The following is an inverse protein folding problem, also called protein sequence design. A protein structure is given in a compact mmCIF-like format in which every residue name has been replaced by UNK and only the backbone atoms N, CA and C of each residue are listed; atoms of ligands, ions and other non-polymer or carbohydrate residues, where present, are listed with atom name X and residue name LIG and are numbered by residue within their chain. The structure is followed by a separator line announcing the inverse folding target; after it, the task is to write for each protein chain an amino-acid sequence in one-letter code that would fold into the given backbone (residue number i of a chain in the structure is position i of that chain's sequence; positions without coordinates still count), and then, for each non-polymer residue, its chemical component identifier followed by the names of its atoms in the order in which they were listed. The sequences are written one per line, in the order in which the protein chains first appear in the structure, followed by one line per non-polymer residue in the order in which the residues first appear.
data_IF_412429457646
#
_entry.id   IF_412429457646
#
_cell.length_a   1.000
_cell.length_b   1.000
_cell.length_c   1.000
_cell.angle_alpha   90.00
_cell.angle_beta   90.00
_cell.angle_gamma   90.00
#
_symmetry.space_group_name_H-M   'P 1'
#
loop_
_entity.id
_entity.type
_entity.pdbx_description
1 polymer ?
#
# COMPACT_ATOMS: atom_id res chain seq x y z
N UNK A 1 -35.45 -19.25 -41.98
CA UNK A 1 -34.79 -19.33 -43.57
C UNK A 1 -33.17 -20.37 -43.28
N UNK A 2 -32.77 -22.00 -43.19
CA UNK A 2 -32.07 -21.59 -44.13
C UNK A 2 -30.38 -20.95 -43.67
N UNK A 3 -29.93 -22.14 -43.01
CA UNK A 3 -28.85 -23.17 -43.52
C UNK A 3 -27.51 -22.86 -44.10
N UNK A 4 -26.58 -23.31 -43.17
CA UNK A 4 -25.61 -24.56 -43.81
C UNK A 4 -24.39 -23.99 -42.97
N UNK A 5 -23.39 -24.89 -42.05
CA UNK A 5 -22.82 -25.90 -41.99
C UNK A 5 -21.80 -26.54 -42.79
N UNK A 6 -20.66 -26.53 -42.51
CA UNK A 6 -19.75 -27.38 -43.32
C UNK A 6 -18.79 -27.63 -42.31
N UNK A 7 -18.54 -28.90 -41.52
CA UNK A 7 -17.82 -29.62 -41.24
C UNK A 7 -16.18 -29.86 -42.04
N UNK A 8 -15.47 -29.94 -41.35
CA UNK A 8 -14.09 -30.87 -42.24
C UNK A 8 -13.19 -31.07 -40.98
N UNK A 9 -13.58 -32.45 -40.27
CA UNK A 9 -12.26 -32.95 -39.66
C UNK A 9 -10.82 -33.48 -40.33
N UNK A 10 -10.38 -33.81 -40.05
CA UNK A 10 -9.56 -35.36 -40.22
C UNK A 10 -8.22 -34.94 -39.62
N UNK A 11 -7.96 -36.14 -38.49
CA UNK A 11 -6.81 -36.35 -38.09
C UNK A 11 -5.49 -36.72 -38.50
N UNK A 12 -4.16 -36.51 -38.05
CA UNK A 12 -3.07 -37.54 -37.81
C UNK A 12 -2.32 -38.07 -36.72
N UNK A 13 -2.71 -38.99 -36.18
CA UNK A 13 -2.08 -40.44 -35.12
C UNK A 13 -0.34 -40.57 -36.07
N UNK A 14 0.88 -40.38 -35.49
CA UNK A 14 1.77 -41.51 -35.26
C UNK A 14 2.46 -41.34 -34.16
N UNK A 15 2.79 -42.43 -33.01
CA UNK A 15 3.06 -43.25 -33.41
C UNK A 15 4.49 -43.26 -32.84
N UNK A 16 4.78 -43.97 -31.42
CA UNK A 16 5.54 -43.92 -30.84
C UNK A 16 6.47 -45.53 -31.38
N UNK A 17 7.80 -45.22 -30.40
CA UNK A 17 8.89 -46.53 -30.64
C UNK A 17 9.22 -46.42 -29.87
N UNK A 18 8.88 -47.63 -29.43
CA UNK A 18 9.31 -48.57 -28.08
C UNK A 18 10.97 -49.36 -28.61
N UNK A 19 12.04 -49.42 -27.48
CA UNK A 19 13.48 -49.59 -27.84
C UNK A 19 13.36 -51.01 -27.12
N UNK A 20 13.36 -52.16 -28.12
CA UNK A 20 13.60 -53.48 -27.04
C UNK A 20 14.72 -53.69 -28.27
N UNK A 21 15.81 -54.13 -27.37
CA UNK A 21 16.98 -55.49 -27.18
C UNK A 21 17.27 -56.26 -28.49
N UNK A 22 18.53 -56.61 -28.91
CA UNK A 22 19.11 -57.53 -29.23
C UNK A 22 20.09 -58.32 -28.11
N UNK A 23 19.95 -59.62 -28.52
CA UNK A 23 20.88 -60.48 -27.82
C UNK A 23 22.04 -60.97 -28.47
N UNK A 24 22.54 -61.29 -27.69
CA UNK A 24 24.42 -62.43 -28.17
C UNK A 24 23.88 -63.15 -29.01
N UNK A 25 25.08 -63.39 -30.05
CA UNK A 25 25.29 -64.16 -30.96
C UNK A 25 26.83 -64.79 -30.16
N UNK A 26 26.63 -65.66 -30.02
CA UNK A 26 28.24 -66.60 -29.64
C UNK A 26 28.45 -67.42 -30.53
N UNK A 27 29.36 -67.53 -31.15
CA UNK A 27 29.75 -68.14 -32.07
C UNK A 27 31.13 -68.36 -32.40
N UNK A 28 31.49 -69.25 -30.88
CA UNK A 28 33.23 -69.75 -31.48
C UNK A 28 33.09 -70.55 -32.82
N UNK A 29 34.53 -70.32 -33.43
CA UNK A 29 34.79 -71.41 -34.10
C UNK A 29 36.86 -71.17 -33.68
N UNK A 30 37.17 -72.89 -33.00
CA UNK A 30 38.60 -73.13 -32.94
C UNK A 30 39.20 -73.12 -34.37
N UNK A 31 40.44 -73.21 -34.71
CA UNK A 31 41.65 -74.29 -34.96
C UNK A 31 42.52 -73.13 -35.54
N UNK A 32 43.61 -73.25 -35.12
CA UNK A 32 45.34 -73.40 -35.55
C UNK A 32 46.06 -73.13 -36.96
N UNK A 33 47.03 -72.73 -36.51
CA UNK A 33 48.15 -72.89 -36.72
C UNK A 33 49.27 -71.62 -37.15
N UNK A 34 50.14 -71.74 -36.45
CA UNK A 34 51.35 -70.88 -36.56
C UNK A 34 51.69 -70.86 -37.99
N UNK A 35 51.92 -69.22 -38.11
CA UNK A 35 53.65 -69.48 -38.87
C UNK A 35 53.94 -67.07 -38.69
N UNK A 36 54.98 -67.66 -38.18
CA UNK A 36 55.71 -66.05 -37.86
C UNK A 36 55.90 -65.39 -39.00
N UNK A 37 55.53 -64.26 -39.08
CA UNK A 37 56.16 -62.82 -40.05
C UNK A 37 55.66 -61.69 -39.12
N UNK A 38 57.20 -60.65 -38.81
CA UNK A 38 57.00 -59.54 -38.31
C UNK A 38 55.54 -58.78 -38.50
N UNK A 39 55.47 -58.38 -37.41
CA UNK A 39 54.35 -56.97 -37.06
C UNK A 39 55.14 -56.11 -37.48
N UNK A 40 55.25 -55.37 -38.82
CA UNK A 40 55.01 -53.98 -38.72
C UNK A 40 54.12 -52.89 -38.26
N UNK A 41 54.75 -52.20 -37.31
CA UNK A 41 54.74 -51.19 -36.33
C UNK A 41 53.02 -50.57 -37.66
N UNK A 42 52.39 -50.16 -37.59
CA UNK A 42 51.40 -49.52 -38.52
C UNK A 42 51.66 -48.17 -37.99
N UNK A 43 52.17 -47.19 -38.16
CA UNK A 43 52.02 -45.75 -37.72
C UNK A 43 50.41 -45.47 -37.35
N UNK A 44 49.53 -45.64 -38.27
CA UNK A 44 48.84 -45.14 -38.37
C UNK A 44 47.86 -45.46 -36.84
N UNK A 45 48.23 -46.77 -36.41
CA UNK A 45 47.39 -47.04 -35.43
C UNK A 45 48.11 -46.75 -34.26
N UNK A 46 49.01 -46.13 -34.40
CA UNK A 46 49.64 -45.02 -33.18
C UNK A 46 48.87 -43.98 -32.93
N UNK A 47 48.51 -43.06 -33.97
CA UNK A 47 48.25 -41.76 -34.40
C UNK A 47 46.83 -41.99 -33.76
N UNK A 48 45.99 -42.87 -34.39
CA UNK A 48 44.53 -43.02 -34.34
C UNK A 48 44.59 -43.06 -32.50
N UNK A 49 45.15 -43.87 -31.75
CA UNK A 49 44.79 -44.09 -30.09
C UNK A 49 45.46 -42.69 -29.87
N UNK A 50 46.10 -42.38 -30.26
CA UNK A 50 46.78 -40.40 -29.63
C UNK A 50 45.65 -39.72 -29.58
N UNK A 51 44.71 -39.55 -30.83
CA UNK A 51 43.41 -39.19 -31.37
C UNK A 51 42.92 -39.27 -29.94
N UNK A 52 42.38 -40.44 -29.62
CA UNK A 52 41.33 -41.13 -29.07
C UNK A 52 41.49 -40.43 -27.98
N UNK A 53 42.92 -41.07 -27.55
CA UNK A 53 43.15 -40.33 -25.85
C UNK A 53 42.80 -38.74 -25.92
N UNK A 54 43.72 -38.09 -26.55
CA UNK A 54 43.28 -36.44 -26.77
C UNK A 54 41.33 -36.34 -26.44
N UNK A 55 40.92 -37.12 -27.12
CA UNK A 55 39.38 -36.53 -27.29
C UNK A 55 38.79 -36.98 -25.79
N UNK A 56 39.07 -38.21 -25.62
CA UNK A 56 38.50 -38.62 -24.34
C UNK A 56 38.61 -37.27 -22.71
N UNK A 57 40.41 -37.09 -22.93
CA UNK A 57 40.66 -36.53 -22.45
C UNK A 57 40.07 -34.87 -22.45
N UNK A 58 39.83 -34.18 -23.70
CA UNK A 58 38.98 -33.58 -23.59
C UNK A 58 37.16 -33.22 -23.13
N UNK A 59 36.90 -34.32 -23.53
CA UNK A 59 35.23 -34.77 -22.76
C UNK A 59 34.97 -34.52 -21.63
N UNK A 60 36.23 -35.49 -21.11
CA UNK A 60 36.27 -35.39 -19.41
C UNK A 60 36.27 -34.61 -18.93
N UNK A 61 37.03 -33.37 -19.23
CA UNK A 61 37.71 -32.14 -18.97
C UNK A 61 36.71 -31.20 -18.94
N UNK A 62 35.59 -31.55 -20.30
CA UNK A 62 34.25 -30.43 -20.61
C UNK A 62 33.54 -31.28 -19.74
N UNK A 63 32.75 -32.07 -19.16
CA UNK A 63 32.30 -32.69 -17.99
C UNK A 63 32.56 -32.29 -16.76
N UNK A 64 33.93 -32.52 -16.37
CA UNK A 64 34.17 -31.87 -15.21
C UNK A 64 34.26 -30.21 -15.00
N UNK A 65 34.42 -29.44 -16.24
CA UNK A 65 33.78 -28.09 -15.99
C UNK A 65 32.36 -27.85 -16.16
N UNK A 66 31.02 -28.61 -16.95
CA UNK A 66 29.93 -28.84 -16.68
C UNK A 66 29.77 -29.21 -15.14
N UNK A 67 29.87 -30.29 -14.53
CA UNK A 67 29.86 -30.24 -13.28
C UNK A 67 30.06 -29.47 -12.75
N UNK A 68 31.14 -29.01 -12.49
CA UNK A 68 31.53 -27.34 -11.37
C UNK A 68 30.85 -26.27 -11.75
N UNK A 69 30.14 -25.94 -13.06
CA UNK A 69 28.80 -24.83 -13.06
C UNK A 69 27.86 -25.32 -12.56
N UNK A 70 27.33 -26.80 -12.57
CA UNK A 70 26.25 -27.07 -11.81
C UNK A 70 26.23 -26.85 -10.48
N UNK A 71 27.29 -27.26 -9.81
CA UNK A 71 27.37 -27.64 -8.96
C UNK A 71 27.46 -25.77 -8.36
N UNK A 72 28.37 -24.84 -8.55
CA UNK A 72 28.62 -23.54 -8.71
C UNK A 72 26.63 -22.62 -8.51
N UNK A 73 25.93 -23.02 -9.08
CA UNK A 73 25.11 -22.80 -9.80
C UNK A 73 23.82 -23.08 -8.29
N UNK A 74 24.08 -24.77 -8.20
CA UNK A 74 23.10 -24.96 -6.86
C UNK A 74 23.50 -24.34 -5.69
N UNK A 75 24.95 -23.86 -5.25
CA UNK A 75 25.74 -23.12 -4.28
C UNK A 75 24.63 -21.78 -3.72
N UNK A 76 24.90 -20.91 -4.91
CA UNK A 76 24.54 -20.10 -5.56
C UNK A 76 23.09 -19.65 -5.19
N UNK A 77 22.21 -20.37 -5.80
CA UNK A 77 20.69 -20.77 -5.83
C UNK A 77 20.26 -21.59 -4.30
N UNK A 78 20.80 -22.07 -3.31
CA UNK A 78 20.68 -22.30 -1.88
C UNK A 78 21.29 -21.16 -1.40
N UNK A 79 22.42 -20.46 -1.51
CA UNK A 79 22.72 -19.25 -0.37
C UNK A 79 21.31 -18.24 -0.68
N UNK A 80 21.43 -17.79 -2.05
CA UNK A 80 19.85 -16.84 -2.21
C UNK A 80 18.68 -17.25 -1.50
N UNK A 81 18.68 -18.90 -1.64
CA UNK A 81 17.12 -18.84 -0.82
C UNK A 81 16.97 -18.90 0.19
N UNK A 82 18.50 -19.41 1.40
CA UNK A 82 18.79 -18.86 2.81
C UNK A 82 18.99 -17.63 3.11
N UNK A 83 19.25 -16.62 2.03
CA UNK A 83 19.29 -15.00 2.15
C UNK A 83 18.01 -14.36 2.32
N UNK A 84 17.25 -15.09 1.64
CA UNK A 84 15.71 -14.45 1.45
C UNK A 84 14.93 -15.47 2.60
N UNK A 85 15.08 -16.44 3.07
CA UNK A 85 14.33 -16.86 4.08
C UNK A 85 14.49 -16.07 5.39
N UNK A 86 16.28 -16.15 5.63
CA UNK A 86 16.68 -15.47 6.86
C UNK A 86 16.20 -13.67 6.73
N UNK A 87 16.03 -12.93 5.32
CA UNK A 87 15.04 -11.33 5.02
C UNK A 87 13.95 -11.73 5.72
N UNK A 88 12.80 -12.84 5.28
CA UNK A 88 11.66 -12.91 5.31
C UNK A 88 11.37 -13.14 6.69
N UNK A 89 12.17 -13.84 7.71
CA UNK A 89 11.89 -14.57 8.99
C UNK A 89 12.46 -12.68 9.94
N UNK A 90 13.82 -11.77 9.78
CA UNK A 90 13.50 -11.32 9.84
C UNK A 90 12.33 -9.83 9.91
N UNK A 91 12.15 -9.70 8.90
CA UNK A 91 11.14 -9.26 8.45
C UNK A 91 9.75 -9.35 8.80
N UNK A 92 9.41 -10.74 9.31
CA UNK A 92 8.54 -10.88 10.32
C UNK A 92 8.24 -10.90 11.70
N UNK A 93 9.88 -10.72 12.54
CA UNK A 93 10.02 -10.18 13.76
C UNK A 93 10.36 -8.58 13.82
N UNK A 94 9.91 -7.97 12.52
CA UNK A 94 10.06 -6.32 13.05
C UNK A 94 8.98 -5.70 12.52
N UNK A 95 7.59 -6.87 12.08
CA UNK A 95 6.00 -6.07 11.88
C UNK A 95 5.36 -6.89 12.99
N UNK A 96 4.77 -5.51 13.44
CA UNK A 96 3.91 -5.49 14.68
C UNK A 96 2.57 -4.68 14.47
N UNK A 97 1.78 -5.22 14.54
CA UNK A 97 0.40 -4.40 14.37
C UNK A 97 -0.01 -3.31 15.41
N UNK A 98 -0.48 -2.22 15.41
CA UNK A 98 -0.61 -1.20 15.44
C UNK A 98 -1.20 -1.54 16.87
N UNK A 99 -0.95 -0.71 18.32
CA UNK A 99 -1.98 -1.39 19.40
C UNK A 99 -3.52 -0.18 19.14
N UNK A 100 -4.28 -1.08 19.33
CA UNK A 100 -5.61 -0.98 19.28
C UNK A 100 -6.06 -0.17 20.62
N UNK A 101 -6.77 0.99 20.46
CA UNK A 101 -8.00 2.05 20.98
C UNK A 101 -8.89 0.89 21.35
N UNK A 102 -9.40 0.64 23.14
CA UNK A 102 -10.35 0.43 23.29
C UNK A 102 -9.81 -1.10 24.38
N UNK A 103 -8.28 -1.36 24.34
CA UNK A 103 -8.17 -2.55 25.35
C UNK A 103 -7.51 -1.85 25.89
N UNK A 104 -7.81 -2.28 27.87
CA UNK A 104 -7.39 -1.59 28.84
C UNK A 104 -5.65 -2.08 28.48
N UNK A 105 -4.62 -2.30 27.21
CA UNK A 105 -3.54 -2.63 27.54
C UNK A 105 -2.55 -1.34 27.28
N UNK A 106 -1.18 -1.15 28.18
CA UNK A 106 -0.62 -0.33 28.50
C UNK A 106 0.73 -0.49 27.34
N UNK A 107 -0.02 -0.55 25.72
CA UNK A 107 1.14 -1.20 25.29
C UNK A 107 1.78 -2.13 24.88
N UNK A 108 1.77 -3.23 25.83
CA UNK A 108 2.60 -4.52 26.15
C UNK A 108 1.71 -5.23 24.58
N UNK A 109 2.71 -5.68 23.67
CA UNK A 109 2.07 -6.65 22.56
C UNK A 109 1.55 -8.21 23.00
N UNK A 110 2.03 -8.48 24.25
CA UNK A 110 2.48 -9.74 25.00
C UNK A 110 1.18 -10.31 26.02
N UNK A 111 0.47 -9.52 26.37
CA UNK A 111 -0.40 -9.34 27.26
C UNK A 111 -1.87 -9.92 27.45
N UNK A 112 -1.93 -10.36 26.31
CA UNK A 112 -3.03 -11.26 25.70
C UNK A 112 -4.75 -11.04 25.80
N UNK A 113 -4.80 -9.75 25.98
CA UNK A 113 -6.30 -9.04 26.53
C UNK A 113 -6.79 -9.54 25.26
N UNK A 114 -8.15 -10.21 25.87
CA UNK A 114 -9.38 -10.30 24.49
C UNK A 114 -9.75 -8.72 23.96
N UNK A 115 -9.09 -8.62 22.92
CA UNK A 115 -10.15 -7.52 22.58
C UNK A 115 -11.13 -7.59 22.02
N UNK A 116 -12.06 -9.11 21.77
CA UNK A 116 -13.24 -9.37 21.53
C UNK A 116 -14.43 -8.79 22.98
N UNK A 117 -13.58 -8.70 24.31
CA UNK A 117 -14.71 -8.05 25.41
C UNK A 117 -14.61 -6.93 25.52
N UNK A 118 -14.47 -5.97 24.77
CA UNK A 118 -14.98 -4.70 24.40
C UNK A 118 -15.94 -4.60 23.16
N UNK A 119 -16.19 -5.84 22.71
CA UNK A 119 -17.16 -5.77 21.63
C UNK A 119 -15.93 -4.70 20.23
N UNK A 120 -15.21 -5.31 20.39
CA UNK A 120 -14.07 -4.51 19.11
C UNK A 120 -14.38 -5.80 17.85
N UNK A 121 -14.40 -5.29 16.82
CA UNK A 121 -13.93 -6.45 15.24
C UNK A 121 -12.48 -6.90 15.59
N UNK A 122 -12.95 -8.29 15.40
CA UNK A 122 -11.32 -8.67 15.12
C UNK A 122 -10.44 -8.28 13.57
N UNK A 123 -9.22 -7.61 13.47
CA UNK A 123 -8.91 -7.35 12.14
C UNK A 123 -9.04 -5.84 11.71
N UNK A 124 -9.68 -4.90 12.36
CA UNK A 124 -9.95 -4.05 12.05
C UNK A 124 -9.27 -2.86 12.96
N UNK A 125 -8.73 -1.81 12.10
CA UNK A 125 -7.21 -1.08 12.52
C UNK A 125 -7.98 0.60 11.72
N UNK A 126 -8.38 1.34 12.99
CA UNK A 126 -8.64 2.91 12.41
C UNK A 126 -7.59 3.48 12.71
N UNK A 127 -7.60 4.77 11.56
CA UNK A 127 -6.38 5.69 11.65
C UNK A 127 -6.62 6.99 11.09
N UNK A 128 -6.21 7.98 11.24
CA UNK A 128 -6.21 9.53 10.94
C UNK A 128 -4.89 9.85 10.10
N UNK A 129 -5.40 10.59 9.36
CA UNK A 129 -4.17 10.70 8.01
C UNK A 129 -4.48 12.41 7.68
N UNK A 130 -3.82 13.22 8.53
CA UNK A 130 -3.45 14.50 8.33
C UNK A 130 -2.52 15.16 7.39
N UNK A 131 -2.48 16.01 5.88
CA UNK A 131 -1.82 16.87 5.93
C UNK A 131 -2.16 18.81 6.78
N UNK A 132 -0.95 19.05 6.94
CA UNK A 132 -0.50 20.40 7.46
C UNK A 132 0.40 21.43 6.45
N UNK A 133 -0.53 22.65 6.58
CA UNK A 133 0.39 23.57 5.82
C UNK A 133 1.25 24.41 6.72
N UNK A 134 2.89 24.23 6.94
CA UNK A 134 3.24 24.49 8.01
C UNK A 134 3.55 26.09 8.44
N UNK A 135 3.36 26.96 7.33
CA UNK A 135 3.27 28.35 6.99
C UNK A 135 2.10 28.63 7.51
N UNK A 136 0.69 28.63 7.68
CA UNK A 136 -0.57 28.57 7.71
C UNK A 136 -0.58 28.07 8.69
N UNK A 137 0.00 26.86 9.73
CA UNK A 137 -0.36 26.33 10.45
C UNK A 137 -1.72 25.23 11.04
N UNK A 138 -2.43 25.40 9.37
CA UNK A 138 -3.61 24.93 9.30
C UNK A 138 -3.37 23.49 8.41
N UNK A 139 -4.40 22.68 9.14
CA UNK A 139 -5.31 21.39 8.59
C UNK A 139 -6.02 21.29 7.29
N UNK A 140 -5.05 20.87 6.06
CA UNK A 140 -5.99 21.22 4.67
C UNK A 140 -6.99 20.15 4.51
N UNK A 141 -6.40 19.13 4.78
CA UNK A 141 -6.68 17.22 4.42
C UNK A 141 -6.97 16.58 6.01
N UNK A 142 -7.68 15.59 6.15
CA UNK A 142 -8.47 15.74 7.02
C UNK A 142 -8.88 13.91 6.49
N UNK A 143 -8.25 12.76 6.59
CA UNK A 143 -8.45 11.63 6.25
C UNK A 143 -8.49 10.54 7.24
N UNK A 144 -9.50 10.08 7.21
CA UNK A 144 -9.70 8.56 8.61
C UNK A 144 -10.15 7.73 7.69
N UNK A 145 -9.55 6.40 8.32
CA UNK A 145 -9.52 5.09 7.48
C UNK A 145 -9.71 4.16 8.28
N UNK A 146 -10.22 3.04 7.92
CA UNK A 146 -10.24 1.69 8.37
C UNK A 146 -9.86 0.43 7.65
N UNK A 147 -9.02 -0.07 7.51
CA UNK A 147 -8.06 -1.29 7.39
C UNK A 147 -9.05 -2.67 7.88
N UNK A 148 -9.73 -3.41 7.19
CA UNK A 148 -10.24 -4.35 8.02
C UNK A 148 -9.64 -6.00 7.09
N UNK A 149 -8.73 -6.33 7.64
CA UNK A 149 -7.57 -7.52 7.85
C UNK A 149 -8.47 -8.74 7.24
N UNK A 150 -9.33 -9.19 7.79
CA UNK A 150 -10.12 -10.01 7.79
C UNK A 150 -10.98 -10.18 6.18
N UNK A 151 -11.73 -9.28 6.00
CA UNK A 151 -12.77 -8.89 5.12
C UNK A 151 -11.72 -8.10 3.67
N UNK A 152 -10.27 -7.98 4.02
CA UNK A 152 -9.63 -7.34 2.92
C UNK A 152 -10.08 -6.17 2.26
N UNK A 153 -10.34 -5.69 3.36
CA UNK A 153 -10.73 -3.77 2.68
C UNK A 153 -10.37 -2.62 3.36
N UNK A 154 -10.51 -1.25 2.75
CA UNK A 154 -9.49 -0.40 3.21
C UNK A 154 -10.26 0.81 2.56
N UNK A 155 -10.97 1.22 3.64
CA UNK A 155 -12.39 2.73 3.42
C UNK A 155 -11.37 3.75 4.11
N UNK A 156 -11.48 4.76 3.24
CA UNK A 156 -11.19 5.73 3.40
C UNK A 156 -12.36 7.10 3.76
N UNK A 157 -12.13 8.06 4.44
CA UNK A 157 -13.26 9.04 4.34
C UNK A 157 -12.97 10.21 4.60
N UNK A 158 -12.73 11.19 3.99
CA UNK A 158 -12.40 12.72 3.80
C UNK A 158 -13.68 13.92 4.88
N UNK A 159 -13.02 14.29 5.79
CA UNK A 159 -13.20 15.28 6.38
C UNK A 159 -13.11 16.61 6.18
N UNK A 160 -14.25 17.11 5.59
CA UNK A 160 -13.70 18.68 4.51
C UNK A 160 -13.06 19.20 6.03
N UNK A 161 -12.22 20.45 5.50
CA UNK A 161 -11.69 21.33 6.20
C UNK A 161 -12.18 22.39 6.92
N UNK A 162 -13.24 22.86 6.47
CA UNK A 162 -14.36 23.56 6.62
C UNK A 162 -15.56 22.91 7.32
N UNK A 163 -15.39 21.52 7.75
CA UNK A 163 -16.88 20.83 9.21
C UNK A 163 -16.28 21.50 10.21
N UNK A 164 -17.56 21.64 10.78
CA UNK A 164 -17.82 22.37 11.57
C UNK A 164 -17.59 21.59 13.24
N UNK A 165 -16.83 21.71 13.76
CA UNK A 165 -16.44 21.00 14.92
C UNK A 165 -16.89 21.49 16.46
N UNK A 166 -17.34 20.73 17.44
CA UNK A 166 -18.17 21.60 18.51
C UNK A 166 -16.60 21.84 19.73
N UNK A 167 -16.13 23.02 19.34
CA UNK A 167 -14.73 23.00 20.17
C UNK A 167 -14.80 24.34 20.32
N UNK A 168 -14.28 24.24 22.28
CA UNK A 168 -14.08 25.79 22.63
C UNK A 168 -13.62 27.30 21.62
N UNK A 169 -12.76 26.83 20.77
CA UNK A 169 -12.02 27.74 19.78
C UNK A 169 -12.87 28.31 18.88
N UNK A 170 -12.53 29.19 18.37
CA UNK A 170 -13.69 29.81 17.01
C UNK A 170 -12.13 30.38 15.91
N UNK A 171 -12.92 30.38 15.26
CA UNK A 171 -13.65 29.40 14.32
C UNK A 171 -14.15 28.23 14.59
N UNK A 172 -15.27 27.81 14.83
CA UNK A 172 -15.63 26.16 14.87
C UNK A 172 -14.99 25.37 13.67
N UNK A 173 -13.88 25.22 12.78
CA UNK A 173 -13.83 24.25 11.84
C UNK A 173 -12.43 23.71 12.08
N UNK A 174 -12.94 22.27 11.72
CA UNK A 174 -11.66 21.48 11.30
C UNK A 174 -9.98 21.74 11.12
N UNK A 175 -9.83 22.45 10.34
CA UNK A 175 -8.35 23.40 9.67
C UNK A 175 -8.52 24.00 10.42
N UNK A 176 -8.90 24.13 12.08
CA UNK A 176 -8.43 25.80 12.90
C UNK A 176 -8.11 25.10 13.60
N UNK A 177 -8.55 23.84 14.10
CA UNK A 177 -8.57 23.28 15.16
C UNK A 177 -7.14 23.19 15.84
N UNK A 178 -6.47 22.47 14.77
CA UNK A 178 -4.76 22.40 15.35
C UNK A 178 -4.11 23.80 15.73
N UNK A 179 -4.05 24.72 14.64
CA UNK A 179 -3.73 25.84 15.45
C UNK A 179 -3.93 26.69 16.18
N UNK A 180 -5.66 26.81 16.51
CA UNK A 180 -6.17 27.22 17.81
C UNK A 180 -5.58 26.41 19.18
N UNK A 181 -5.52 25.28 19.27
CA UNK A 181 -4.96 24.57 20.43
C UNK A 181 -3.81 25.49 20.68
N UNK A 182 -2.61 24.73 19.45
CA UNK A 182 -1.55 25.72 19.51
C UNK A 182 -1.42 27.05 20.15
N UNK A 183 -1.90 27.76 19.66
CA UNK A 183 -2.05 29.41 20.09
C UNK A 183 -2.86 29.16 21.36
N UNK A 184 -3.38 28.38 22.12
CA UNK A 184 -4.14 28.44 23.29
C UNK A 184 -2.58 27.77 24.77
N UNK A 185 -1.60 27.31 23.89
CA UNK A 185 -0.98 26.16 24.74
C UNK A 185 -1.28 24.93 25.25
N UNK A 186 -1.97 24.40 24.25
CA UNK A 186 -2.52 22.79 23.98
C UNK A 186 -1.64 22.25 23.13
N UNK A 187 -1.58 21.18 23.17
CA UNK A 187 -1.43 19.90 21.74
C UNK A 187 -2.27 20.34 20.39
N UNK A 188 -1.51 20.61 20.03
CA UNK A 188 -2.64 20.97 18.33
C UNK A 188 -2.94 19.22 17.72
N UNK A 189 -2.19 18.29 17.67
CA UNK A 189 -2.04 16.98 17.79
C UNK A 189 -2.86 16.07 18.26
N UNK A 190 -3.08 16.12 19.47
CA UNK A 190 -4.45 16.37 20.43
C UNK A 190 -5.77 16.72 19.97
N UNK A 191 -5.71 17.94 19.85
CA UNK A 191 -6.70 18.56 19.35
C UNK A 191 -7.49 18.13 18.07
N UNK A 192 -6.38 18.02 17.17
CA UNK A 192 -6.96 17.48 15.76
C UNK A 192 -7.79 16.23 15.38
N UNK A 193 -7.17 15.19 16.33
CA UNK A 193 -7.58 13.69 16.32
C UNK A 193 -8.73 13.91 17.26
N UNK A 194 -8.86 14.61 18.38
CA UNK A 194 -10.49 14.96 19.40
C UNK A 194 -11.37 15.75 18.38
N UNK A 195 -10.97 16.49 17.12
CA UNK A 195 -11.94 16.95 16.63
C UNK A 195 -12.57 15.93 15.56
N UNK A 196 -11.81 15.35 14.85
CA UNK A 196 -12.11 13.82 14.30
C UNK A 196 -12.63 12.83 14.94
N UNK A 197 -12.49 12.44 16.50
CA UNK A 197 -13.23 11.93 17.00
C UNK A 197 -14.44 11.57 17.44
N UNK A 198 -14.65 13.53 17.75
CA UNK A 198 -15.68 13.78 18.13
C UNK A 198 -16.59 13.37 16.57
N UNK A 199 -16.36 13.29 15.71
CA UNK A 199 -17.31 13.16 14.68
C UNK A 199 -17.40 11.65 14.49
N UNK A 200 -16.32 10.97 14.79
CA UNK A 200 -16.49 9.75 14.70
C UNK A 200 -17.12 8.62 15.28
N UNK A 201 -17.20 9.06 16.68
CA UNK A 201 -18.23 8.38 18.10
C UNK A 201 -16.54 7.19 18.94
N UNK A 202 -15.82 7.09 18.11
CA UNK A 202 -14.94 6.15 18.57
C UNK A 202 -13.52 6.84 18.14
N UNK A 203 -12.66 6.15 19.79
CA UNK A 203 -11.17 6.74 19.54
C UNK A 203 -10.02 5.92 18.14
N UNK A 204 -9.81 6.77 17.31
CA UNK A 204 -8.89 6.17 16.67
C UNK A 204 -7.56 5.23 16.94
N UNK A 205 -6.89 4.53 16.59
CA UNK A 205 -5.99 3.60 17.01
C UNK A 205 -4.94 4.20 16.32
N UNK A 206 -4.26 4.95 15.63
CA UNK A 206 -3.25 5.65 14.97
C UNK A 206 -3.14 6.55 13.66
N UNK A 207 -1.98 7.78 14.19
CA UNK A 207 -2.21 8.71 13.09
C UNK A 207 -1.29 8.86 12.38
N UNK A 208 -1.18 9.78 11.51
CA UNK A 208 0.17 10.42 10.85
C UNK A 208 0.06 11.42 10.46
N UNK A 209 0.57 12.70 10.85
CA UNK A 209 0.51 14.30 10.52
C UNK A 209 1.52 14.45 9.33
N UNK A 210 1.71 14.59 8.66
CA UNK A 210 2.83 15.86 8.00
C UNK A 210 2.57 16.83 7.20
N UNK A 211 3.69 17.63 6.96
CA UNK A 211 3.85 19.40 6.45
C UNK A 211 4.01 18.07 4.63
N UNK A 212 3.43 19.53 4.31
CA UNK A 212 3.49 19.45 2.65
C UNK A 212 4.96 19.02 2.15
N UNK A 213 6.14 19.42 2.43
CA UNK A 213 7.28 18.99 2.14
C UNK A 213 8.04 17.76 2.47
N UNK A 214 7.16 16.98 3.41
CA UNK A 214 7.61 15.67 3.64
C UNK A 214 6.56 15.26 2.23
N UNK A 215 5.59 15.55 2.11
CA UNK A 215 4.79 14.94 1.01
C UNK A 215 5.31 14.79 -0.44
N UNK A 216 6.07 15.99 -0.80
CA UNK A 216 6.87 15.94 -1.86
C UNK A 216 8.08 14.65 -1.58
N UNK A 217 8.89 15.16 -0.70
CA UNK A 217 9.86 13.89 -0.49
C UNK A 217 9.17 12.60 -0.63
N UNK A 218 8.45 12.09 0.08
CA UNK A 218 7.65 10.73 0.12
C UNK A 218 7.81 10.42 -1.36
N UNK A 219 6.50 11.56 -2.41
CA UNK A 219 6.50 11.21 -3.53
C UNK A 219 7.76 10.96 -4.79
N UNK A 220 8.91 12.08 -4.72
CA UNK A 220 10.04 11.42 -4.97
C UNK A 220 10.72 10.69 -4.67
N UNK A 221 10.70 10.00 -3.27
CA UNK A 221 10.97 8.84 -2.59
C UNK A 221 10.90 7.75 -3.75
N UNK A 222 8.80 7.74 -4.11
CA UNK A 222 8.55 6.39 -4.77
C UNK A 222 8.87 6.89 -6.30
N UNK A 223 9.87 7.65 -6.74
CA UNK A 223 10.24 7.71 -8.12
C UNK A 223 8.83 8.69 -9.09
N UNK A 224 8.28 9.37 -8.30
CA UNK A 224 7.14 10.08 -8.98
C UNK A 224 5.95 9.14 -8.94
N UNK A 225 4.39 9.96 -9.59
CA UNK A 225 3.44 9.10 -9.85
C UNK A 225 3.09 9.49 -11.01
N UNK A 226 2.34 8.33 -11.56
CA UNK A 226 1.58 8.16 -12.78
C UNK A 226 -0.28 8.80 -12.81
N UNK A 227 -0.37 10.04 -13.89
CA UNK A 227 -2.15 10.33 -13.24
C UNK A 227 -1.90 11.24 -14.50
N UNK A 228 -3.60 10.67 -14.23
CA UNK A 228 -4.51 11.75 -15.21
C UNK A 228 -4.75 12.82 -15.00
N UNK A 229 -4.08 14.25 -15.21
CA UNK A 229 -4.51 15.36 -14.96
C UNK A 229 -5.85 15.86 -15.21
N UNK A 230 -6.88 16.41 -14.61
CA UNK A 230 -8.17 16.25 -15.25
C UNK A 230 -8.55 17.97 -16.21
N UNK A 231 -7.91 18.81 -16.01
CA UNK A 231 -7.61 20.03 -15.78
C UNK A 231 -6.32 21.01 -16.23
N UNK A 232 -6.44 21.70 -17.02
CA UNK A 232 -4.78 22.45 -17.36
C UNK A 232 -4.76 23.53 -15.62
N UNK A 233 -3.71 23.15 -15.00
CA UNK A 233 -3.53 23.63 -13.86
C UNK A 233 -2.43 25.12 -13.78
N UNK A 234 -2.82 26.28 -13.78
CA UNK A 234 -1.95 27.80 -14.05
C UNK A 234 -2.54 28.24 -12.93
N UNK A 235 -1.65 28.30 -11.52
CA UNK A 235 -1.81 29.18 -10.45
C UNK A 235 -0.49 29.17 -9.87
N UNK A 236 -0.48 30.78 -9.89
CA UNK A 236 0.37 31.41 -8.95
C UNK A 236 0.07 32.16 -7.35
N UNK A 237 0.72 31.64 -6.74
CA UNK A 237 -0.06 32.52 -5.14
C UNK A 237 2.06 32.57 -4.34
N UNK A 238 2.50 33.96 -5.08
CA UNK A 238 3.59 34.66 -4.41
C UNK A 238 3.64 34.53 -2.45
N UNK A 239 2.12 34.74 -2.08
CA UNK A 239 2.15 34.84 -0.87
C UNK A 239 2.25 33.51 0.11
N UNK A 240 1.90 32.02 -0.33
CA UNK A 240 2.49 30.66 0.09
C UNK A 240 3.17 30.23 -0.88
N UNK A 241 4.17 31.12 -1.51
CA UNK A 241 5.22 29.93 -2.43
C UNK A 241 4.64 29.14 -2.88
N UNK A 242 3.55 29.42 -3.59
CA UNK A 242 2.92 28.35 -4.45
C UNK A 242 2.90 28.60 -6.05
N UNK A 243 3.43 27.85 -7.00
CA UNK A 243 3.55 27.84 -8.26
C UNK A 243 3.10 26.35 -8.68
N UNK A 244 2.10 26.90 -9.80
CA UNK A 244 0.95 25.40 -10.16
C UNK A 244 1.23 25.43 -11.81
N UNK A 245 2.20 24.88 -12.28
CA UNK A 245 2.13 24.65 -13.71
C UNK A 245 1.52 23.35 -14.29
N UNK A 246 0.49 22.44 -14.41
CA UNK A 246 0.40 21.22 -14.82
C UNK A 246 -0.67 21.10 -15.81
N UNK A 247 0.40 20.77 -16.91
CA UNK A 247 -1.20 20.28 -18.09
C UNK A 247 -2.02 19.30 -17.76
N UNK A 248 -2.81 19.39 -18.52
CA UNK A 248 -3.91 18.33 -18.77
C UNK A 248 -3.77 17.35 -19.20
N UNK A 249 -4.11 16.02 -18.68
CA UNK A 249 -3.83 14.52 -19.35
C UNK A 249 -2.82 13.49 -18.45
N UNK A 250 -2.77 12.16 -19.04
CA UNK A 250 -1.86 11.69 -18.38
C UNK A 250 -0.44 11.85 -18.10
N UNK A 251 0.30 11.99 -17.30
CA UNK A 251 1.51 12.33 -17.08
C UNK A 251 2.26 11.82 -16.13
N UNK A 252 3.50 11.85 -16.10
CA UNK A 252 4.29 11.20 -15.37
C UNK A 252 4.63 12.85 -13.93
N UNK A 253 4.55 13.02 -12.57
CA UNK A 253 4.53 14.12 -11.88
C UNK A 253 5.40 13.58 -10.97
N UNK A 254 6.46 14.31 -10.66
CA UNK A 254 7.52 14.49 -9.47
C UNK A 254 6.36 15.03 -8.48
N UNK A 255 7.30 14.85 -6.92
CA UNK A 255 6.56 15.62 -5.41
C UNK A 255 6.12 16.77 -6.05
N UNK A 256 6.86 17.65 -6.36
CA UNK A 256 6.46 19.03 -6.58
C UNK A 256 5.00 19.40 -7.46
N UNK A 257 5.03 18.56 -8.64
CA UNK A 257 3.87 18.39 -9.24
C UNK A 257 3.10 17.62 -8.67
N UNK A 258 3.02 17.04 -8.13
CA UNK A 258 1.85 15.94 -7.53
C UNK A 258 1.79 17.14 -6.07
N UNK A 259 2.07 17.77 -5.40
CA UNK A 259 1.75 18.59 -4.20
C UNK A 259 0.65 19.59 -4.78
N UNK A 260 1.29 20.39 -5.58
CA UNK A 260 0.80 21.12 -6.86
C UNK A 260 -0.52 20.71 -7.08
N UNK A 261 -0.97 19.53 -7.94
CA UNK A 261 -2.55 19.09 -8.37
C UNK A 261 -3.11 18.82 -6.90
N UNK A 262 -2.52 18.18 -5.58
CA UNK A 262 -3.11 18.35 -4.71
C UNK A 262 -3.80 19.35 -3.96
N UNK A 263 -2.98 20.57 -4.23
CA UNK A 263 -3.37 22.12 -3.43
C UNK A 263 -4.28 22.90 -4.46
N UNK A 264 -4.39 22.52 -5.55
CA UNK A 264 -5.18 23.23 -6.80
C UNK A 264 -6.75 23.23 -6.51
N UNK A 265 -7.17 24.42 -6.80
CA UNK A 265 -8.55 24.89 -6.35
C UNK A 265 -9.49 25.79 -7.74
N UNK A 266 -8.80 26.13 -8.26
CA UNK A 266 -9.26 27.37 -9.76
C UNK A 266 -9.90 25.86 -10.12
N UNK A 267 -10.68 26.72 -11.03
CA UNK A 267 -11.20 25.74 -12.56
C UNK A 267 -12.18 24.76 -12.12
N UNK A 268 -12.60 23.98 -10.86
CA UNK A 268 -13.22 22.52 -10.67
C UNK A 268 -14.45 22.87 -11.15
N UNK A 269 -15.38 22.00 -11.69
CA UNK A 269 -16.93 22.92 -11.84
C UNK A 269 -17.71 22.57 -10.48
N UNK A 270 -17.19 21.56 -9.72
CA UNK A 270 -17.93 21.63 -8.47
C UNK A 270 -16.98 22.50 -7.31
N UNK A 271 -16.51 23.08 -7.10
CA UNK A 271 -15.49 23.77 -6.00
C UNK A 271 -14.66 23.05 -5.99
N UNK A 272 -14.77 23.11 -4.04
CA UNK A 272 -13.80 22.50 -3.41
C UNK A 272 -14.35 20.57 -3.51
N UNK A 273 -15.47 20.53 -3.65
CA UNK A 273 -16.05 19.10 -3.89
C UNK A 273 -15.14 17.98 -5.20
N UNK A 274 -14.69 19.12 -6.33
CA UNK A 274 -13.26 18.76 -7.17
C UNK A 274 -12.43 18.23 -6.88
N UNK A 275 -12.14 19.61 -5.75
CA UNK A 275 -11.01 19.06 -5.11
C UNK A 275 -10.53 18.00 -4.56
N UNK A 276 -11.47 17.73 -3.79
CA UNK A 276 -11.41 16.47 -2.77
C UNK A 276 -11.53 15.07 -3.38
N UNK A 277 -12.17 15.48 -5.12
CA UNK A 277 -12.66 13.76 -5.83
C UNK A 277 -11.11 13.63 -6.27
N UNK A 278 -10.24 14.83 -6.84
CA UNK A 278 -8.78 14.93 -7.60
C UNK A 278 -8.00 14.74 -6.64
N UNK A 279 -8.04 14.74 -5.12
CA UNK A 279 -6.73 14.57 -4.46
C UNK A 279 -7.56 12.50 -4.05
N UNK A 280 -8.91 12.17 -3.94
CA UNK A 280 -8.95 10.95 -3.37
C UNK A 280 -7.83 9.66 -4.86
N UNK A 281 -8.23 10.68 -6.22
CA UNK A 281 -8.12 9.40 -7.21
C UNK A 281 -6.11 9.57 -6.99
N UNK A 282 -5.60 10.93 -6.41
CA UNK A 282 -4.31 11.04 -6.47
C UNK A 282 -3.46 10.14 -5.01
N UNK A 283 -4.49 10.44 -4.29
CA UNK A 283 -4.29 9.13 -3.51
C UNK A 283 -4.00 7.66 -3.52
N UNK A 284 -5.04 7.28 -4.19
CA UNK A 284 -5.60 6.04 -5.08
C UNK A 284 -4.25 5.59 -5.93
N UNK A 285 -3.68 6.69 -6.79
CA UNK A 285 -2.75 6.48 -7.71
C UNK A 285 -1.16 6.42 -6.64
N UNK A 286 -1.12 7.30 -6.04
CA UNK A 286 -0.37 6.50 -5.02
C UNK A 286 0.40 5.55 -4.55
N UNK A 287 -1.45 4.59 -3.84
CA UNK A 287 -1.00 3.63 -3.35
C UNK A 287 -1.05 2.51 -4.19
N UNK A 288 -1.54 2.51 -5.49
CA UNK A 288 -1.65 1.64 -6.39
C UNK A 288 0.42 1.83 -7.47
N UNK A 289 0.88 2.66 -7.07
CA UNK A 289 1.95 3.42 -7.39
C UNK A 289 2.81 2.67 -6.37
N UNK A 290 2.67 2.68 -5.24
CA UNK A 290 3.37 2.08 -4.25
C UNK A 290 3.06 0.49 -4.25
N UNK A 291 1.79 0.22 -4.01
CA UNK A 291 2.03 -1.37 -4.69
C UNK A 291 2.90 -2.01 -5.59
N UNK A 292 2.88 -1.50 -6.87
CA UNK A 292 3.46 -1.35 -7.96
C UNK A 292 5.20 -1.90 -7.94
N UNK A 293 5.74 -1.05 -6.90
CA UNK A 293 6.92 -0.95 -5.79
C UNK A 293 7.66 -2.16 -5.27
N UNK A 294 7.50 -3.06 -5.77
CA UNK A 294 8.30 -4.02 -5.05
C UNK A 294 9.63 -3.90 -5.24
N UNK A 295 10.17 -2.58 -5.31
CA UNK A 295 11.42 -1.64 -5.61
C UNK A 295 11.47 -1.69 -3.38
N UNK A 296 11.87 -2.91 -3.00
CA UNK A 296 12.33 -3.06 -2.02
C UNK A 296 14.01 -1.79 -1.62
N UNK A 297 14.57 -1.54 -2.83
CA UNK A 297 16.14 -0.32 -2.10
C UNK A 297 15.18 0.75 -1.64
N UNK A 298 14.12 1.18 -2.12
CA UNK A 298 13.59 2.41 -1.74
C UNK A 298 12.88 2.29 -0.66
N UNK A 299 12.30 1.31 -0.31
CA UNK A 299 11.56 1.00 0.86
C UNK A 299 11.71 1.66 2.99
N UNK A 300 13.29 1.42 2.74
CA UNK A 300 14.21 1.78 4.04
C UNK A 300 14.39 3.56 3.54
N UNK A 301 14.61 4.18 2.45
CA UNK A 301 14.46 5.74 2.28
C UNK A 301 12.88 6.23 2.77
N UNK A 302 12.26 5.41 2.40
CA UNK A 302 10.59 5.68 2.72
C UNK A 302 10.06 5.87 3.89
N UNK A 303 10.94 4.80 4.74
CA UNK A 303 10.82 4.91 6.45
C UNK A 303 11.77 5.76 6.94
N UNK A 304 12.71 6.61 6.41
CA UNK A 304 13.52 6.85 6.98
C UNK A 304 12.94 8.39 7.21
N UNK A 305 12.37 8.73 6.25
CA UNK A 305 11.57 10.14 5.92
C UNK A 305 10.52 10.01 6.84
N UNK A 306 9.44 8.45 6.96
CA UNK A 306 8.82 8.91 7.57
C UNK A 306 9.22 8.92 9.13
N UNK A 307 9.67 8.33 9.50
CA UNK A 307 10.32 8.32 10.95
C UNK A 307 11.36 9.64 11.78
N UNK A 308 11.62 10.56 10.39
CA UNK A 308 12.30 11.71 10.83
C UNK A 308 11.10 13.02 10.48
N UNK A 309 10.11 13.10 9.45
CA UNK A 309 9.53 13.94 9.25
C UNK A 309 8.18 13.94 9.61
N UNK A 310 7.44 12.89 9.90
CA UNK A 310 5.66 12.47 10.08
C UNK A 310 5.66 11.89 11.63
N UNK A 311 5.05 13.44 12.13
CA UNK A 311 4.19 12.90 13.52
C UNK A 311 3.34 12.36 13.57
N UNK A 312 3.65 10.91 14.36
CA UNK A 312 2.51 9.36 14.37
C UNK A 312 2.82 8.74 15.91
N UNK A 313 1.84 8.08 15.97
CA UNK A 313 2.02 6.78 17.10
C UNK A 313 2.77 5.58 16.11
N UNK A 314 3.10 5.59 15.22
CA UNK A 314 3.18 4.15 14.23
C UNK A 314 4.95 4.03 15.27
N UNK A 315 5.36 3.23 15.26
CA UNK A 315 6.78 2.41 14.80
C UNK A 315 6.60 2.11 13.77
N UNK A 316 7.91 2.05 13.19
CA UNK A 316 8.12 1.24 11.74
C UNK A 316 8.02 0.04 12.14
N UNK A 317 7.68 -0.37 12.90
CA UNK A 317 7.11 -2.02 12.81
C UNK A 317 5.72 -2.00 12.25
N UNK A 318 5.21 -0.95 12.94
CA UNK A 318 3.54 -1.03 12.39
C UNK A 318 2.95 -0.29 10.99
N UNK A 319 4.11 0.72 10.73
CA UNK A 319 4.43 0.88 9.70
C UNK A 319 4.27 -0.13 8.19
N UNK A 320 5.24 -1.29 8.56
CA UNK A 320 5.51 -2.52 8.10
C UNK A 320 4.58 -3.41 7.71
N UNK A 321 3.09 -3.59 9.22
CA UNK A 321 2.40 -4.18 9.41
C UNK A 321 1.43 -3.15 8.11
N UNK A 322 1.13 -2.64 7.91
CA UNK A 322 -0.05 -1.95 7.55
C UNK A 322 0.48 -1.84 6.06
N UNK A 323 1.95 -1.59 5.44
CA UNK A 323 2.30 -1.90 4.11
C UNK A 323 2.04 -3.58 3.77
N UNK A 324 2.22 -4.56 4.26
CA UNK A 324 1.96 -6.05 4.00
C UNK A 324 0.99 -6.26 4.00
N UNK A 325 -0.38 -5.38 5.21
CA UNK A 325 -1.70 -5.74 4.55
C UNK A 325 -2.20 -5.00 3.51
N UNK A 326 -1.66 -4.10 2.94
CA UNK A 326 -2.16 -3.24 2.09
C UNK A 326 -2.04 -4.17 1.23
N UNK A 327 -0.30 -4.88 0.67
CA UNK A 327 0.01 -5.56 -0.38
C UNK A 327 -0.73 -6.78 -0.94
N UNK A 328 -1.85 -6.90 0.05
CA UNK A 328 -3.08 -8.48 0.37
C UNK A 328 -4.36 -8.21 -0.48
N UNK A 329 -4.11 -6.06 -0.22
CA UNK A 329 -5.26 -5.67 -0.90
C UNK A 329 -5.50 -6.09 -2.39
N UNK A 330 -6.75 -6.05 -3.23
CA UNK A 330 -7.05 -5.80 -4.43
C UNK A 330 -7.67 -3.99 -4.57
N UNK A 331 -7.14 -3.61 -5.40
CA UNK A 331 -7.45 -2.08 -5.83
C UNK A 331 -8.92 -1.53 -5.92
N UNK A 332 -9.95 -3.02 -6.15
CA UNK A 332 -11.12 -2.57 -6.01
C UNK A 332 -11.53 -2.46 -4.34
N UNK A 333 -10.77 -3.01 -3.55
CA UNK A 333 -11.14 -3.51 -2.02
C UNK A 333 -10.92 -1.54 -1.25
N UNK A 334 -10.15 -1.24 -1.99
CA UNK A 334 -9.98 0.59 -1.76
C UNK A 334 -10.73 1.57 -1.98
N UNK A 335 -11.40 2.03 -1.31
CA UNK A 335 -12.48 3.44 -1.31
C UNK A 335 -12.44 4.64 -0.93
N UNK A 336 -12.53 5.45 -1.17
CA UNK A 336 -12.52 6.87 -1.02
C UNK A 336 -14.25 7.44 -1.37
N UNK A 337 -14.84 8.30 0.22
CA UNK A 337 -15.19 8.90 -0.02
C UNK A 337 -15.38 9.84 1.14
N UNK A 338 -16.68 11.13 0.62
CA UNK A 338 -16.42 12.68 1.46
C UNK A 338 -17.62 11.98 2.35
N UNK A 339 -17.56 12.56 3.73
CA UNK A 339 -18.46 12.74 4.86
C UNK A 339 -19.90 13.44 4.34
N UNK A 340 -21.17 12.55 4.26
CA UNK A 340 -22.33 13.71 3.88
C UNK A 340 -22.59 14.77 4.67
N UNK A 341 -22.53 15.70 3.98
CA UNK A 341 -22.30 17.24 4.45
C UNK A 341 -23.56 18.08 3.80
N UNK A 342 -24.30 19.31 4.10
CA UNK A 342 -24.41 20.99 3.67
C UNK A 342 -22.95 21.14 3.46
N UNK A 343 -22.45 21.20 2.11
CA UNK A 343 -20.97 21.78 1.80
C UNK A 343 -21.03 23.59 1.35
N UNK A 344 -22.48 23.69 1.49
CA UNK A 344 -23.10 25.46 1.39
C UNK A 344 -23.28 26.11 2.78
N UNK A 345 -22.86 25.57 3.80
CA UNK A 345 -23.42 26.17 4.88
C UNK A 345 -23.05 27.52 5.43
N UNK A 346 -23.49 28.59 5.93
CA UNK A 346 -23.19 29.87 6.29
C UNK A 346 -23.72 29.64 7.66
N UNK A 347 -22.67 30.89 8.77
CA UNK A 347 -22.66 30.89 9.73
C UNK A 347 -21.52 32.20 10.20
N UNK A 348 -22.83 33.43 10.81
CA UNK A 348 -21.77 34.66 10.82
C UNK A 348 -20.85 35.43 9.79
N UNK A 349 -21.49 35.01 8.65
CA UNK A 349 -20.65 35.10 6.96
C UNK A 349 -19.72 34.50 6.70
N UNK A 350 -19.67 33.30 7.60
CA UNK A 350 -18.33 32.05 7.23
C UNK A 350 -18.86 31.22 6.31
N UNK A 351 -17.95 30.38 5.09
CA UNK A 351 -18.83 28.97 5.32
C UNK A 351 -18.04 28.09 6.61
N UNK A 352 -19.09 27.34 6.00
CA UNK A 352 -19.09 25.55 7.08
C UNK A 352 -19.39 24.85 6.40
N UNK A 353 -18.82 23.43 6.87
CA UNK A 353 -19.85 22.25 6.13
C UNK A 353 -19.99 21.46 7.27
N UNK A 354 -21.39 21.59 7.01
CA UNK A 354 -22.49 20.79 8.41
C UNK A 354 -23.29 19.18 8.00
N UNK A 355 -22.31 18.61 8.57
CA UNK A 355 -22.74 16.80 8.73
C UNK A 355 -24.21 16.59 8.80
N UNK A 356 -24.58 15.68 7.47
CA UNK A 356 -26.04 15.31 7.74
C UNK A 356 -25.58 14.00 8.91
N UNK A 357 -26.34 13.99 9.92
CA UNK A 357 -26.02 13.17 10.99
C UNK A 357 -26.18 11.81 10.85
N UNK A 358 -28.09 11.83 10.24
CA UNK A 358 -28.58 10.38 10.12
C UNK A 358 -27.83 9.65 9.06
N UNK A 359 -27.49 10.53 7.45
CA UNK A 359 -26.82 9.88 6.46
C UNK A 359 -25.00 9.38 7.36
N UNK A 360 -24.59 10.05 8.01
CA UNK A 360 -23.11 9.98 8.29
C UNK A 360 -23.22 9.01 9.73
N UNK A 361 -24.12 8.64 10.19
CA UNK A 361 -24.09 7.63 11.47
C UNK A 361 -24.67 6.20 10.45
N UNK A 362 -25.23 6.29 9.22
CA UNK A 362 -25.48 4.79 8.49
C UNK A 362 -24.27 4.54 7.75
N UNK A 363 -23.84 5.66 7.50
CA UNK A 363 -22.60 5.58 6.46
C UNK A 363 -21.14 4.64 7.51
N UNK A 364 -20.90 5.57 8.82
CA UNK A 364 -20.15 5.23 9.66
C UNK A 364 -20.32 3.82 10.27
N UNK A 365 -21.78 3.51 10.63
CA UNK A 365 -22.11 2.23 10.80
C UNK A 365 -22.06 0.76 10.29
N UNK A 366 -21.64 1.11 8.77
CA UNK A 366 -21.49 0.44 7.45
C UNK A 366 -20.32 0.14 7.60
N UNK A 367 -19.45 1.03 7.32
CA UNK A 367 -17.76 0.99 6.97
C UNK A 367 -16.75 1.62 7.56
N UNK A 368 -16.98 2.27 8.72
CA UNK A 368 -15.77 2.79 9.72
C UNK A 368 -16.11 2.11 11.24
N UNK A 369 -16.99 1.50 11.40
CA UNK A 369 -17.58 0.96 12.67
C UNK A 369 -16.33 0.36 13.34
N UNK A 370 -15.56 0.19 13.90
CA UNK A 370 -14.74 -0.90 14.40
C UNK A 370 -15.34 -1.31 15.05
N UNK A 371 -16.57 -1.13 15.75
CA UNK A 371 -17.02 -2.57 17.05
C UNK A 371 -18.40 -2.81 16.51
N UNK A 372 -18.61 -3.85 17.04
CA UNK A 372 -20.23 -4.90 16.89
C UNK A 372 -21.26 -3.72 17.58
N UNK A 373 -21.22 -3.00 18.33
CA UNK A 373 -21.72 -2.40 18.88
C UNK A 373 -22.00 -0.76 17.92
N UNK A 374 -23.89 -0.47 17.62
CA UNK A 374 -23.79 0.74 16.87
C UNK A 374 -23.59 1.83 17.20
N UNK A 375 -22.71 2.75 16.76
CA UNK A 375 -22.45 4.23 16.95
C UNK A 375 -23.39 5.23 16.81
N UNK A 376 -24.13 5.57 17.52
CA UNK A 376 -25.59 6.09 17.43
C UNK A 376 -25.25 7.93 17.86
N UNK A 377 -26.29 8.66 17.50
CA UNK A 377 -25.88 10.19 17.92
C UNK A 377 -25.40 10.52 19.59
N UNK A 378 -25.54 9.62 20.31
CA UNK A 378 -25.02 9.57 22.21
C UNK A 378 -23.59 9.25 21.93
N UNK A 379 -22.78 8.50 20.43
CA UNK A 379 -21.38 8.89 20.88
C UNK A 379 -20.87 9.87 20.00
N UNK A 380 -21.48 10.49 19.29
CA UNK A 380 -21.05 11.65 18.74
C UNK A 380 -21.60 13.07 19.27
N UNK A 381 -19.90 13.93 18.62
CA UNK A 381 -20.37 15.20 19.17
C UNK A 381 -19.93 16.23 17.92
N UNK A 382 -21.52 16.42 16.67
CA UNK A 382 -21.40 16.65 15.85
C UNK A 382 -22.16 18.54 15.90
N UNK A 383 -21.87 19.35 15.48
CA UNK A 383 -22.52 21.02 14.93
C UNK A 383 -22.93 20.23 13.68
N UNK A 384 -24.85 20.64 13.59
CA UNK A 384 -25.15 20.18 12.03
C UNK A 384 -26.63 21.94 12.01
N UNK A 385 -27.16 22.24 11.24
CA UNK A 385 -27.89 22.65 11.15
C UNK A 385 -29.18 22.00 11.09
N UNK A 386 -30.37 22.31 12.28
CA UNK A 386 -31.87 21.88 12.16
C UNK A 386 -32.52 23.17 12.35
N UNK A 387 -33.40 23.54 11.30
CA UNK A 387 -34.57 24.49 11.77
C UNK A 387 -33.94 25.70 11.06
N UNK A 388 -32.97 25.99 10.55
CA UNK A 388 -32.10 27.64 10.67
C UNK A 388 -31.40 27.17 11.49
N UNK A 389 -31.00 26.89 12.42
CA UNK A 389 -30.09 27.21 13.82
C UNK A 389 -29.08 25.83 13.81
N UNK A 390 -27.97 26.25 14.17
CA UNK A 390 -26.57 24.96 14.14
C UNK A 390 -26.82 24.75 15.94
N UNK A 391 -26.82 23.59 16.38
CA UNK A 391 -27.03 22.36 17.47
C UNK A 391 -26.18 21.85 17.42
N UNK A 392 -26.03 21.49 18.46
CA UNK A 392 -25.24 20.21 18.54
C UNK A 392 -25.81 18.41 18.85
N UNK A 393 -25.51 17.33 18.57
CA UNK A 393 -25.26 15.97 18.92
C UNK A 393 -25.56 15.49 20.17
N UNK A 394 -24.11 16.51 21.18
CA UNK A 394 -23.94 16.63 22.56
C UNK A 394 -23.47 15.03 22.67
N UNK A 395 -22.96 14.16 22.04
CA UNK A 395 -22.84 12.77 22.54
C UNK A 395 -21.45 12.26 22.91
N UNK A 396 -21.24 11.46 23.46
CA UNK A 396 -19.54 11.02 24.16
C UNK A 396 -19.10 9.94 23.37
N UNK A 397 -17.66 10.49 22.76
CA UNK A 397 -17.08 9.23 22.17
C UNK A 397 -16.71 8.14 23.25
N UNK A 398 -16.51 6.59 22.09
CA UNK A 398 -16.46 5.33 23.29
C UNK A 398 -15.14 5.49 22.82
N UNK A 399 -14.54 5.02 24.11
CA UNK A 399 -13.42 4.06 24.22
C UNK A 399 -12.59 5.07 25.33
N UNK A 400 -11.47 4.59 25.89
CA UNK A 400 -10.27 5.53 26.90
C UNK A 400 -9.60 6.96 26.28
N UNK A 401 -9.68 7.68 26.82
CA UNK A 401 -8.97 9.23 26.72
C UNK A 401 -7.56 8.81 26.52
N UNK A 402 -7.13 8.57 25.27
CA UNK A 402 -5.39 8.08 25.45
C UNK A 402 -4.62 9.81 25.42
N UNK A 403 -5.31 11.10 25.15
CA UNK A 403 -4.78 11.70 24.57
C UNK A 403 -5.43 13.09 26.16
#
# INVERSE_FOLDING_TARGET
MKRRQSDDRYPGDYGGYDDQGYDRYDGGYDDGNDDGSGFQDDPFSEASAAVNHRVQAQQSQARRQKKKKVRITVIVVVVLALLIGEFAILMNHWVSPPSLTGGLSDGNPDDGVDVSADGRKKGCYTFLIAGKDRAAGLTDTVLVGMLDTENKSLKFVSIPRDTAVNVAYRPKKMNQYYAAAENNGKDGVEALIGGAEQILGYRVDSYALFDVEVFVELVDAMGGIDFDVPVDMDYDDPSQNLSIHVQKGYQHLNGYQTMGVFRFRNTYANGDIGRIDVQHQMIKAMMSQFLKLHNIPNLNKLIDIYEKEVTTNLSAGNVMFYVKEFLKLDESAISFETIPANYNGVKNGMSYVFIHVDEWLEYLNTWLNPYTTEITSANVDILYESNGQVVATSGTVQGPNKW
#
